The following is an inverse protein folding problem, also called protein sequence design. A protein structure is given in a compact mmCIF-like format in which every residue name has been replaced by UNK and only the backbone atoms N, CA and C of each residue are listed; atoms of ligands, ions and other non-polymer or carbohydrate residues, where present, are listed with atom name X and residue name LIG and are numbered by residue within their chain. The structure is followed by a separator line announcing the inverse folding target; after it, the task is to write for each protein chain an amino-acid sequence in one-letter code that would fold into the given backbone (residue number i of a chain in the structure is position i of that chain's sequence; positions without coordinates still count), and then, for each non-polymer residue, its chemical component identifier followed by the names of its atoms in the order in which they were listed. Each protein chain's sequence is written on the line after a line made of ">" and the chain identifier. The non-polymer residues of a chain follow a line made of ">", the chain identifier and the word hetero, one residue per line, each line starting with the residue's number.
data_IF_663337528201
#
_entry.id   IF_663337528201
#
_cell.length_a   1.000
_cell.length_b   1.000
_cell.length_c   1.000
_cell.angle_alpha   90.00
_cell.angle_beta   90.00
_cell.angle_gamma   90.00
#
_symmetry.space_group_name_H-M   'P 1'
#
loop_
_entity.id
_entity.type
_entity.pdbx_description
1 polymer ?
#
# COMPACT_ATOMS: atom_id res chain seq x y z
N UNK A 1 5.57 10.35 12.02
CA UNK A 1 6.33 8.51 11.78
C UNK A 1 5.83 7.52 10.69
N UNK A 2 4.63 7.16 10.80
CA UNK A 2 3.93 6.11 10.33
C UNK A 2 3.45 6.45 9.16
N UNK A 3 2.60 7.79 9.61
CA UNK A 3 2.27 8.55 8.38
C UNK A 3 2.76 9.15 7.51
N UNK A 4 3.90 9.31 7.36
CA UNK A 4 4.80 10.00 6.95
C UNK A 4 5.24 8.46 5.61
N UNK A 5 5.75 7.50 5.94
CA UNK A 5 5.91 6.59 5.02
C UNK A 5 4.59 6.43 4.65
N UNK A 6 3.30 5.93 5.23
CA UNK A 6 2.19 6.04 4.20
C UNK A 6 2.42 7.11 2.86
N UNK A 7 2.29 8.08 3.37
CA UNK A 7 3.03 9.56 2.42
C UNK A 7 3.79 9.29 1.29
N UNK A 8 4.79 9.06 1.70
CA UNK A 8 5.75 9.17 0.71
C UNK A 8 5.80 7.31 -0.06
N UNK A 9 4.89 6.49 0.19
CA UNK A 9 4.38 5.48 -0.76
C UNK A 9 3.20 5.48 -1.67
N UNK A 10 2.35 7.36 -0.97
CA UNK A 10 1.71 6.70 -1.82
C UNK A 10 1.94 8.39 -3.23
N UNK A 11 3.17 8.63 -2.71
CA UNK A 11 3.81 9.72 -3.36
C UNK A 11 4.58 9.06 -4.54
N UNK A 12 4.87 7.89 -4.47
CA UNK A 12 5.24 6.94 -5.87
C UNK A 12 4.18 6.72 -7.03
N UNK A 13 3.21 6.48 -7.04
CA UNK A 13 1.81 6.62 -7.85
C UNK A 13 1.92 7.54 -8.26
N UNK A 14 1.87 7.39 -9.68
CA UNK A 14 1.62 8.73 -10.90
C UNK A 14 0.02 9.28 -10.48
N UNK A 15 0.06 10.39 -11.10
CA UNK A 15 -1.49 10.98 -10.98
C UNK A 15 -2.55 10.95 -11.82
N UNK A 16 -2.19 9.73 -12.82
CA UNK A 16 -3.07 8.56 -13.71
C UNK A 16 -3.25 7.72 -13.00
N UNK A 17 -3.42 7.39 -11.89
CA UNK A 17 -3.88 6.59 -10.98
C UNK A 17 -4.55 7.30 -9.83
N UNK A 18 -5.60 6.63 -9.57
CA UNK A 18 -6.55 7.43 -9.13
C UNK A 18 -6.21 6.48 -7.50
N UNK A 19 -5.95 7.49 -6.69
CA UNK A 19 -5.36 6.82 -4.97
C UNK A 19 -6.37 7.20 -3.64
N UNK A 20 -6.61 5.79 -3.03
CA UNK A 20 -7.56 6.29 -1.83
C UNK A 20 -6.49 6.07 -0.42
N UNK A 21 -6.81 6.34 0.40
CA UNK A 21 -6.00 6.24 1.85
C UNK A 21 -6.91 5.63 2.52
N UNK A 22 -7.09 4.31 3.38
CA UNK A 22 -7.75 3.58 4.48
C UNK A 22 -9.25 3.51 3.87
N UNK A 23 -9.98 4.87 3.37
CA UNK A 23 -11.63 4.40 3.21
C UNK A 23 -11.76 5.17 1.50
N UNK A 24 -13.11 4.48 1.09
CA UNK A 24 -13.06 5.25 -0.47
C UNK A 24 -14.29 5.70 -0.07
N UNK A 25 -15.17 6.77 -1.20
CA UNK A 25 -15.98 7.81 -1.22
C UNK A 25 -17.12 6.42 -1.66
N UNK A 26 -18.61 6.85 -1.33
CA UNK A 26 -19.74 6.23 -1.84
C UNK A 26 -19.65 5.99 -3.29
N UNK A 27 -19.20 7.11 -4.01
CA UNK A 27 -19.74 6.17 -5.67
C UNK A 27 -17.69 6.99 -6.02
N UNK A 28 -17.14 5.58 -5.94
CA UNK A 28 -15.73 5.95 -6.27
C UNK A 28 -15.61 6.02 -8.13
N UNK A 29 -14.94 6.54 -8.70
CA UNK A 29 -14.27 6.34 -10.02
C UNK A 29 -13.16 5.43 -10.61
N UNK A 30 -13.96 4.12 -11.22
CA UNK A 30 -13.17 3.00 -11.30
C UNK A 30 -12.07 3.37 -12.83
N UNK A 31 -11.23 2.69 -13.15
CA UNK A 31 -10.68 1.55 -11.73
C UNK A 31 -9.78 2.98 -10.22
N UNK A 32 -9.42 1.97 -9.38
CA UNK A 32 -8.65 2.82 -8.49
C UNK A 32 -8.05 1.79 -7.38
N UNK A 33 -7.09 2.52 -6.98
CA UNK A 33 -6.65 1.82 -5.56
C UNK A 33 -6.48 2.33 -3.97
N UNK A 34 -6.57 1.29 -3.09
CA UNK A 34 -6.74 1.88 -1.79
C UNK A 34 -5.25 1.46 -1.03
N UNK A 35 -4.93 2.17 -0.88
CA UNK A 35 -3.66 2.02 0.43
C UNK A 35 -3.55 1.99 1.94
N UNK A 36 -3.54 1.23 2.25
CA UNK A 36 -4.57 0.70 3.76
C UNK A 36 -2.68 0.01 4.41
N UNK A 37 -2.72 -0.77 5.68
CA UNK A 37 -2.48 -1.85 5.96
C UNK A 37 -2.05 -1.77 7.65
N UNK A 38 -0.94 -2.25 8.06
CA UNK A 38 -0.83 -1.87 9.91
C UNK A 38 -0.17 -0.90 9.88
N UNK A 39 0.50 -0.84 11.47
CA UNK A 39 1.14 0.19 11.97
C UNK A 39 2.23 0.37 12.04
N UNK A 40 2.50 -1.11 11.57
CA UNK A 40 4.08 -0.99 11.37
C UNK A 40 4.37 -1.26 12.84
N UNK A 41 5.66 -2.47 13.18
CA UNK A 41 6.37 -3.04 14.38
C UNK A 41 7.44 -1.91 14.44
N UNK A 42 8.11 -1.24 15.85
CA UNK A 42 8.91 -0.38 15.85
C UNK A 42 9.57 -1.36 16.80
N UNK A 43 11.01 -0.94 16.39
CA UNK A 43 12.33 -1.87 17.24
C UNK A 43 13.06 -0.75 17.57
N UNK A 44 14.05 -1.33 18.74
CA UNK A 44 15.51 -0.28 18.24
C UNK A 44 16.47 -1.06 18.01
N UNK A 45 17.28 -1.19 17.10
CA UNK A 45 18.61 -1.42 16.13
C UNK A 45 20.03 -1.83 16.72
N UNK A 46 19.27 -1.98 18.33
CA UNK A 46 20.67 -2.60 19.20
C UNK A 46 20.36 -4.17 18.86
N UNK A 47 21.89 -5.32 19.63
CA UNK A 47 21.66 -6.22 19.41
C UNK A 47 20.84 -7.17 20.31
N UNK A 48 20.96 -6.49 21.12
CA UNK A 48 20.07 -6.69 22.61
C UNK A 48 18.24 -6.48 22.51
N UNK A 49 18.04 -5.96 20.97
CA UNK A 49 16.13 -5.51 21.25
C UNK A 49 15.94 -4.31 21.54
N UNK A 50 17.08 -4.11 22.01
CA UNK A 50 17.02 -2.89 23.36
C UNK A 50 16.72 -2.47 24.37
N UNK A 51 16.19 -1.47 25.45
CA UNK A 51 15.77 -1.93 26.73
C UNK A 51 14.91 -0.57 26.98
N UNK A 52 14.33 -0.85 27.98
CA UNK A 52 12.98 -0.55 28.65
C UNK A 52 13.25 1.56 28.27
N UNK A 53 12.95 2.10 27.72
CA UNK A 53 13.71 3.34 27.44
C UNK A 53 14.33 4.08 25.95
N UNK A 54 14.72 3.02 25.60
CA UNK A 54 15.32 3.20 24.25
C UNK A 54 13.98 4.12 23.34
N UNK A 55 14.11 4.33 22.26
CA UNK A 55 13.78 5.30 21.56
C UNK A 55 13.78 4.22 20.20
N UNK A 56 12.43 4.01 19.90
CA UNK A 56 12.80 3.05 18.22
C UNK A 56 12.78 3.62 17.07
N UNK A 57 14.27 2.75 17.03
CA UNK A 57 14.47 3.84 15.45
C UNK A 57 14.41 2.65 14.41
N UNK A 58 13.86 1.96 14.00
CA UNK A 58 13.71 0.75 13.04
C UNK A 58 12.20 0.41 13.12
N UNK A 59 11.59 0.47 11.85
CA UNK A 59 10.36 0.57 11.66
C UNK A 59 9.91 -0.42 10.42
N UNK A 60 9.17 -1.88 11.18
CA UNK A 60 8.80 -2.83 9.85
C UNK A 60 7.42 -2.34 9.24
N UNK A 61 7.23 -2.06 7.74
CA UNK A 61 5.68 -1.67 7.85
C UNK A 61 5.03 -2.50 6.66
N UNK A 62 3.94 -2.78 6.83
CA UNK A 62 3.57 -4.07 5.21
C UNK A 62 2.12 -2.81 4.98
N UNK A 63 2.66 -2.47 3.83
CA UNK A 63 1.04 -1.91 3.56
C UNK A 63 0.71 -2.29 2.03
N UNK A 64 -0.63 -2.41 2.07
CA UNK A 64 -1.24 -3.23 1.43
C UNK A 64 -2.26 -2.14 0.03
N UNK A 65 -1.95 -2.52 -0.93
CA UNK A 65 -3.10 -2.25 -1.68
C UNK A 65 -4.22 -2.99 -2.51
N UNK A 66 -4.88 -2.59 -2.63
CA UNK A 66 -6.50 -3.05 -2.84
C UNK A 66 -6.57 -2.38 -3.92
N UNK A 67 -6.71 -3.16 -5.55
CA UNK A 67 -6.88 -2.73 -6.63
C UNK A 67 -8.36 -3.05 -7.26
N UNK A 68 -9.03 -2.14 -7.56
CA UNK A 68 -10.36 -2.34 -7.90
C UNK A 68 -10.87 -2.01 -9.23
N UNK A 69 -11.23 -2.78 -10.13
CA UNK A 69 -11.59 -2.73 -11.55
C UNK A 69 -12.99 -2.90 -11.74
N UNK A 70 -13.52 -2.24 -12.59
CA UNK A 70 -15.47 -2.52 -13.47
C UNK A 70 -15.06 -3.88 -14.04
N UNK A 71 -14.38 -4.70 -14.61
CA UNK A 71 -13.74 -5.72 -14.97
C UNK A 71 -12.38 -6.48 -14.87
N UNK A 72 -12.47 -7.20 -15.74
CA UNK A 72 -10.44 -7.89 -15.55
C UNK A 72 -9.98 -6.96 -15.96
N UNK A 73 -9.90 -6.37 -17.31
CA UNK A 73 -8.93 -6.07 -17.59
C UNK A 73 -8.14 -5.10 -17.05
N UNK A 74 -9.50 -3.50 -16.62
CA UNK A 74 -9.36 -2.38 -15.75
C UNK A 74 -8.23 -3.18 -14.26
N UNK A 75 -8.81 -4.39 -13.86
CA UNK A 75 -8.41 -4.50 -12.67
C UNK A 75 -6.76 -5.02 -12.87
N UNK A 76 -6.56 -5.71 -13.96
CA UNK A 76 -5.25 -5.48 -14.74
C UNK A 76 -4.13 -4.49 -15.23
N UNK A 77 -4.53 -3.98 -15.92
CA UNK A 77 -4.31 -2.43 -15.80
C UNK A 77 -4.17 -1.79 -14.68
N UNK A 78 -4.88 -1.38 -13.87
CA UNK A 78 -4.33 -0.60 -12.58
C UNK A 78 -3.34 -1.18 -11.65
N UNK A 79 -3.72 -2.28 -11.70
CA UNK A 79 -2.45 -3.30 -10.59
C UNK A 79 -1.09 -3.28 -11.59
N UNK A 80 -0.91 -3.82 -12.74
CA UNK A 80 0.29 -3.46 -13.29
C UNK A 80 0.56 -2.10 -13.25
N UNK A 81 -0.01 -0.54 -13.70
CA UNK A 81 0.55 0.87 -13.23
C UNK A 81 1.09 0.79 -12.01
N UNK A 82 0.00 0.74 -10.69
CA UNK A 82 0.49 0.45 -8.81
C UNK A 82 2.02 -0.48 -8.98
N UNK A 83 2.38 -1.80 -9.38
CA UNK A 83 3.13 -2.68 -9.32
C UNK A 83 4.71 -2.28 -10.08
N UNK A 84 4.53 -1.75 -11.17
CA UNK A 84 5.43 -0.67 -11.93
C UNK A 84 5.87 0.64 -10.95
N UNK A 85 5.45 1.23 -10.30
CA UNK A 85 5.46 2.32 -9.76
C UNK A 85 5.79 2.34 -8.34
N UNK A 86 5.86 0.82 -7.73
CA UNK A 86 5.70 0.68 -6.06
C UNK A 86 6.37 -0.44 -5.98
N UNK A 87 6.69 -1.62 -7.19
CA UNK A 87 8.02 -2.39 -6.69
C UNK A 87 8.89 -2.42 -6.94
N UNK A 88 10.09 -2.77 -5.91
CA UNK A 88 11.02 -2.09 -5.76
C UNK A 88 11.87 -0.71 -5.79
N UNK A 89 10.51 -0.31 -5.76
CA UNK A 89 10.87 1.48 -5.22
C UNK A 89 11.55 1.76 -3.66
N UNK A 90 12.19 3.16 -3.43
CA UNK A 90 12.35 3.32 -2.16
C UNK A 90 12.15 4.57 -2.03
N UNK A 91 11.00 4.21 -1.07
CA UNK A 91 10.04 5.62 -0.41
C UNK A 91 11.33 6.92 0.10
N UNK A 92 10.82 7.80 -0.16
CA UNK A 92 11.97 8.69 0.28
C UNK A 92 10.87 9.49 1.70
N UNK A 93 11.43 9.04 2.55
CA UNK A 93 10.79 9.79 4.26
C UNK A 93 11.60 10.65 5.11
N UNK A 94 11.57 11.73 5.11
CA UNK A 94 13.05 12.81 5.39
C UNK A 94 12.78 12.40 7.20
N UNK A 95 14.45 11.89 7.34
CA UNK A 95 15.04 11.44 8.32
C UNK A 95 15.06 9.99 8.93
N UNK A 96 14.61 9.30 7.65
CA UNK A 96 14.42 7.87 7.17
C UNK A 96 15.13 7.16 6.24
N UNK A 97 15.90 6.02 6.76
CA UNK A 97 16.67 5.16 5.53
C UNK A 97 15.78 4.16 5.20
N UNK A 98 14.53 3.89 3.81
CA UNK A 98 13.59 3.45 4.00
C UNK A 98 14.37 2.30 2.98
N UNK A 99 14.51 0.79 2.93
CA UNK A 99 14.49 -0.16 1.79
C UNK A 99 13.49 0.11 0.93
N UNK A 100 13.79 -0.62 -0.35
CA UNK A 100 12.99 -1.14 -1.33
C UNK A 100 11.61 -1.90 -1.04
N UNK A 101 10.51 -1.67 -1.41
CA UNK A 101 9.43 -1.89 -1.39
C UNK A 101 9.39 -3.38 -2.20
N UNK A 102 8.74 -4.29 -1.13
CA UNK A 102 8.75 -6.21 -1.39
C UNK A 102 7.42 -6.37 -1.86
N UNK A 103 7.22 -6.43 -3.06
CA UNK A 103 5.86 -6.71 -3.49
C UNK A 103 5.29 -8.49 -3.08
N UNK A 104 4.19 -9.02 -2.70
CA UNK A 104 3.58 -9.89 -2.96
C UNK A 104 2.21 -10.04 -2.93
N UNK A 105 1.72 -11.04 -3.41
CA UNK A 105 0.05 -11.61 -3.62
C UNK A 105 -0.10 -11.30 -2.28
N UNK A 106 -1.07 -10.62 -1.43
CA UNK A 106 -1.80 -11.30 -0.66
C UNK A 106 -2.94 -11.68 -0.92
N UNK A 107 -3.81 -11.52 -2.03
CA UNK A 107 -5.56 -11.86 -2.50
C UNK A 107 -5.68 -11.92 -4.11
N UNK A 108 -5.78 -13.06 -4.69
CA UNK A 108 -5.91 -13.20 -5.98
C UNK A 108 -7.11 -12.11 -6.52
N UNK A 109 -7.40 -11.78 -7.48
CA UNK A 109 -8.70 -11.20 -8.09
C UNK A 109 -10.13 -12.00 -7.85
N UNK A 110 -10.77 -11.58 -7.12
CA UNK A 110 -12.48 -11.73 -6.81
C UNK A 110 -13.69 -10.43 -6.79
N UNK A 111 -14.28 -11.25 -7.28
CA UNK A 111 -15.86 -10.78 -7.73
C UNK A 111 -16.21 -9.68 -6.18
N UNK A 112 -16.05 -8.84 -6.12
CA UNK A 112 -17.18 -8.00 -5.05
C UNK A 112 -18.70 -7.95 -5.01
N UNK A 113 -19.19 -9.64 -4.56
CA UNK A 113 -20.47 -9.42 -4.29
C UNK A 113 -21.91 -8.33 -3.78
N UNK A 114 -20.71 -7.76 -2.79
CA UNK A 114 -21.76 -6.55 -2.00
C UNK A 114 -21.42 -5.56 -2.74
N UNK A 115 -21.01 -5.16 -3.71
CA UNK A 115 -21.40 -4.17 -4.21
C UNK A 115 -22.05 -4.14 -5.69
N UNK A 116 -23.12 -3.97 -6.32
CA UNK A 116 -24.04 -3.54 -7.55
C UNK A 116 -23.60 -2.47 -8.29
N UNK A 117 -22.58 -2.60 -9.10
CA UNK A 117 -22.55 -0.97 -10.28
C UNK A 117 -23.73 -0.87 -10.63
N UNK A 118 -23.83 0.07 -11.04
CA UNK A 118 -25.02 0.94 -12.10
C UNK A 118 -24.88 0.35 -13.24
N UNK A 119 -26.30 -0.16 -13.75
CA UNK A 119 -25.92 -0.81 -15.13
C UNK A 119 -25.75 -2.58 -14.80
N UNK A 120 -25.63 -2.78 -14.15
CA UNK A 120 -25.62 -4.06 -13.44
C UNK A 120 -23.79 -4.87 -13.11
N UNK A 121 -23.52 -5.95 -12.99
CA UNK A 121 -22.42 -6.43 -12.56
C UNK A 121 -22.30 -5.64 -11.53
N UNK A 122 -20.99 -6.80 -11.16
CA UNK A 122 -20.13 -6.12 -9.68
C UNK A 122 -18.62 -6.20 -9.75
N UNK A 123 -18.07 -5.21 -8.92
CA UNK A 123 -16.73 -4.57 -9.35
C UNK A 123 -15.78 -6.03 -8.72
N UNK A 124 -14.46 -6.31 -9.84
CA UNK A 124 -13.29 -6.84 -9.37
C UNK A 124 -12.45 -6.63 -8.24
N UNK A 125 -11.89 -6.96 -7.55
CA UNK A 125 -10.53 -6.35 -6.32
C UNK A 125 -10.15 -7.63 -6.53
N UNK A 126 -8.60 -6.89 -6.04
CA UNK A 126 -6.93 -7.96 -5.92
C UNK A 126 -6.15 -7.19 -4.56
N UNK A 127 -5.46 -7.79 -3.84
CA UNK A 127 -4.75 -7.30 -3.02
C UNK A 127 -3.50 -7.36 -2.70
N UNK A 128 -2.29 -6.62 -3.35
CA UNK A 128 -1.00 -6.70 -2.85
C UNK A 128 -0.33 -6.37 -1.89
N UNK A 129 0.88 -6.71 -1.32
CA UNK A 129 1.41 -6.51 0.25
C UNK A 129 2.52 -5.71 -0.53
N UNK A 130 2.92 -4.82 -0.17
CA UNK A 130 4.54 -3.93 0.13
C UNK A 130 4.95 -3.61 1.00
N UNK A 131 6.28 -4.54 1.67
CA UNK A 131 7.06 -4.54 2.61
C UNK A 131 7.81 -3.60 2.47
N UNK A 132 8.32 -2.77 3.67
CA UNK A 132 9.49 -2.09 3.87
C UNK A 132 10.49 -1.77 5.12
N UNK A 133 11.36 -1.93 5.59
CA UNK A 133 11.95 -1.74 6.69
C UNK A 133 13.00 -0.39 6.47
N UNK A 134 12.60 0.45 7.24
CA UNK A 134 13.03 1.89 7.75
C UNK A 134 13.43 2.28 9.01
N UNK A 135 15.11 2.76 8.83
CA UNK A 135 15.65 3.11 9.98
C UNK A 135 16.15 4.51 9.97
N UNK A 136 15.48 5.04 11.51
CA UNK A 136 15.69 6.42 11.68
C UNK A 136 17.25 7.12 11.69
N UNK A 137 17.64 7.98 10.73
CA UNK A 137 18.97 8.91 10.77
C UNK A 137 19.12 8.91 11.96
#
# INVERSE_FOLDING_TARGET
>A
MIKEHYDAVKALLPSTVRVHMWSVPADPAYPYVVLWGDLGEESSGGPDGGTLGDVPDVLSLRIRATYVGLNGDSLLIVARNARAALSRKTPNVAGWHTSQLRQSVLMDGQVDTDVTLTGGGNPIYAVDEFALISHKL
#
